data_IF_548202410185
#
_entry.id   IF_548202410185
#
_cell.length_a   1.000
_cell.length_b   1.000
_cell.length_c   1.000
_cell.angle_alpha   90.00
_cell.angle_beta   90.00
_cell.angle_gamma   90.00
#
_symmetry.space_group_name_H-M   'P 1'
#
loop_
_entity.id
_entity.type
_entity.pdbx_description
1 polymer ?
#
# COMPACT_ATOMS: atom_id res chain seq x y z
N UNK A 1 -78.87 17.99 -12.08
CA UNK A 1 -77.99 16.94 -11.96
C UNK A 1 -77.04 17.33 -12.49
N UNK A 2 -75.84 17.83 -11.29
CA UNK A 2 -74.38 18.10 -11.88
C UNK A 2 -73.79 16.80 -11.85
N UNK A 3 -72.79 16.77 -12.74
CA UNK A 3 -71.81 15.77 -12.89
C UNK A 3 -70.30 16.01 -12.02
N UNK A 4 -70.23 15.06 -11.35
CA UNK A 4 -68.83 15.49 -10.64
C UNK A 4 -67.62 14.83 -11.43
N UNK A 5 -67.21 15.33 -12.13
CA UNK A 5 -65.59 14.83 -12.44
C UNK A 5 -64.40 14.88 -12.11
N UNK A 6 -64.30 13.45 -11.46
CA UNK A 6 -63.02 13.25 -10.32
C UNK A 6 -61.76 13.13 -11.06
N UNK A 7 -60.91 13.92 -11.11
CA UNK A 7 -59.82 13.83 -11.98
C UNK A 7 -58.39 13.02 -10.84
N UNK A 8 -58.22 12.26 -10.95
CA UNK A 8 -57.19 11.30 -10.21
C UNK A 8 -56.01 11.82 -10.55
N UNK A 9 -55.34 12.37 -10.01
CA UNK A 9 -53.63 12.82 -10.15
C UNK A 9 -52.56 11.62 -9.91
N UNK A 10 -52.19 10.93 -11.33
CA UNK A 10 -51.36 9.97 -11.16
C UNK A 10 -49.94 10.50 -11.07
N UNK A 11 -49.47 10.22 -9.43
CA UNK A 11 -47.97 10.91 -9.47
C UNK A 11 -47.18 10.02 -9.79
N UNK A 12 -46.38 10.51 -10.68
CA UNK A 12 -45.28 9.58 -11.59
C UNK A 12 -43.54 10.16 -10.38
N UNK A 13 -43.74 8.94 -9.37
CA UNK A 13 -42.28 8.92 -8.49
C UNK A 13 -41.24 8.56 -9.63
N UNK A 14 -40.22 9.08 -9.89
CA UNK A 14 -39.51 8.94 -10.72
C UNK A 14 -38.07 8.64 -9.53
N UNK A 15 -38.27 7.51 -9.53
CA UNK A 15 -36.93 6.56 -8.67
C UNK A 15 -35.64 6.82 -9.81
N UNK A 16 -34.67 7.99 -9.25
CA UNK A 16 -33.48 8.48 -9.70
C UNK A 16 -32.78 7.61 -9.27
N UNK A 17 -32.33 5.75 -9.43
CA UNK A 17 -31.03 5.34 -9.41
C UNK A 17 -29.79 6.12 -8.88
N UNK A 18 -29.20 5.99 -7.87
CA UNK A 18 -27.71 6.42 -8.25
C UNK A 18 -27.19 5.40 -8.28
N UNK A 19 -26.95 5.52 -9.54
CA UNK A 19 -26.11 4.36 -9.93
C UNK A 19 -24.57 5.19 -9.08
N UNK A 20 -24.07 4.33 -7.85
CA UNK A 20 -22.82 4.46 -7.32
C UNK A 20 -21.84 3.93 -8.39
N UNK A 21 -21.33 5.09 -9.12
CA UNK A 21 -20.19 4.48 -10.30
C UNK A 21 -18.65 3.95 -9.53
N UNK A 22 -18.87 2.84 -10.06
CA UNK A 22 -17.82 1.60 -9.54
C UNK A 22 -16.18 2.48 -9.38
N UNK A 23 -15.42 2.37 -8.26
CA UNK A 23 -14.42 2.72 -8.02
C UNK A 23 -13.42 2.63 -9.09
N UNK A 24 -13.14 3.03 -9.87
CA UNK A 24 -11.43 2.96 -10.44
C UNK A 24 -10.96 1.68 -10.21
N UNK A 25 -10.60 2.02 -8.58
CA UNK A 25 -9.55 1.18 -7.91
C UNK A 25 -10.07 -0.25 -7.13
N UNK A 26 -9.62 -1.10 -7.32
CA UNK A 26 -10.04 -2.42 -6.84
C UNK A 26 -9.30 -2.89 -5.58
N UNK A 27 -9.56 -3.45 -4.70
CA UNK A 27 -8.61 -4.49 -3.44
C UNK A 27 -7.63 -5.35 -4.41
N UNK A 28 -7.74 -6.13 -5.01
CA UNK A 28 -6.87 -6.84 -5.96
C UNK A 28 -5.77 -5.72 -6.62
N UNK A 29 -6.17 -4.51 -7.06
CA UNK A 29 -5.32 -3.80 -7.59
C UNK A 29 -4.23 -2.97 -6.46
N UNK A 30 -5.57 -2.69 -5.12
CA UNK A 30 -4.30 -2.02 -4.33
C UNK A 30 -3.24 -2.89 -3.88
N UNK A 31 -3.79 -4.05 -3.53
CA UNK A 31 -2.89 -5.56 -2.87
C UNK A 31 -1.69 -5.77 -3.52
N UNK A 32 -1.57 -5.47 -5.13
CA UNK A 32 -0.82 -5.88 -6.11
C UNK A 32 0.22 -4.62 -5.98
N UNK A 33 -0.63 -3.76 -6.33
CA UNK A 33 0.80 -2.79 -6.15
C UNK A 33 1.46 -2.53 -4.91
N UNK A 34 1.17 -3.02 -3.72
CA UNK A 34 1.66 -3.07 -2.73
C UNK A 34 2.61 -4.09 -2.28
N UNK A 35 2.60 -5.35 -3.17
CA UNK A 35 3.25 -6.54 -3.26
C UNK A 35 4.16 -5.95 -4.60
N UNK A 36 3.56 -5.25 -5.60
CA UNK A 36 5.09 -4.72 -6.74
C UNK A 36 6.01 -3.56 -5.66
N UNK A 37 5.22 -2.61 -4.54
CA UNK A 37 6.65 -1.90 -3.80
C UNK A 37 7.45 -3.07 -3.32
N UNK A 38 6.80 -4.05 -2.42
CA UNK A 38 7.93 -4.91 -1.53
C UNK A 38 9.18 -5.07 -2.01
N UNK A 39 8.10 -6.34 -3.42
CA UNK A 39 9.31 -6.87 -4.87
C UNK A 39 10.24 -5.65 -5.25
N UNK A 40 9.81 -4.58 -5.16
CA UNK A 40 11.44 -3.40 -5.91
C UNK A 40 12.01 -3.08 -4.73
N UNK A 41 11.90 -3.69 -3.52
CA UNK A 41 12.57 -3.44 -2.12
C UNK A 41 13.46 -4.30 -1.54
N UNK A 42 13.54 -6.00 -2.74
CA UNK A 42 14.10 -6.67 -2.64
C UNK A 42 15.78 -6.44 -3.60
N UNK A 43 16.88 -6.02 -1.89
CA UNK A 43 18.08 -5.75 -2.50
C UNK A 43 18.82 -6.44 -3.67
N UNK A 44 18.58 -7.54 -3.87
CA UNK A 44 18.97 -8.22 -5.41
C UNK A 44 18.75 -7.35 -6.52
N UNK A 45 17.38 -6.86 -6.69
CA UNK A 45 16.72 -6.53 -8.06
C UNK A 45 16.44 -4.99 -7.83
N UNK A 46 16.81 -4.20 -6.41
CA UNK A 46 16.92 -2.87 -5.95
C UNK A 46 16.98 -2.09 -7.07
N UNK A 47 16.04 -0.90 -7.49
CA UNK A 47 16.74 0.12 -8.12
C UNK A 47 15.61 1.39 -7.70
N UNK A 48 16.51 2.27 -7.41
CA UNK A 48 15.85 3.61 -7.47
C UNK A 48 14.98 4.14 -8.04
N UNK A 49 14.99 4.23 -9.65
CA UNK A 49 14.55 4.48 -10.71
C UNK A 49 13.15 3.99 -11.25
N UNK A 50 13.34 2.43 -10.91
CA UNK A 50 12.21 1.56 -11.04
C UNK A 50 11.26 2.21 -9.51
N UNK A 51 11.88 2.26 -8.53
CA UNK A 51 11.06 2.80 -6.82
C UNK A 51 10.10 3.94 -7.19
N UNK A 52 10.58 5.11 -7.63
CA UNK A 52 10.50 6.29 -8.50
C UNK A 52 9.09 6.30 -9.18
N UNK A 53 9.10 5.24 -10.08
CA UNK A 53 8.01 5.10 -10.58
C UNK A 53 6.49 4.94 -10.36
N UNK A 54 6.81 4.27 -9.27
CA UNK A 54 5.26 3.33 -8.62
C UNK A 54 5.48 4.42 -7.23
N UNK A 55 5.64 5.31 -6.67
CA UNK A 55 6.04 6.04 -5.64
C UNK A 55 5.22 7.75 -6.14
N UNK A 56 4.80 8.46 -5.50
CA UNK A 56 4.16 10.08 -5.69
C UNK A 56 5.38 10.77 -5.42
N UNK A 57 5.78 11.52 -5.82
CA UNK A 57 7.10 12.61 -5.91
C UNK A 57 6.91 13.69 -4.46
N UNK A 58 5.87 13.72 -3.95
CA UNK A 58 5.68 13.74 -2.39
C UNK A 58 5.44 12.53 -1.80
N UNK A 59 6.04 11.33 -2.22
CA UNK A 59 6.27 10.20 -1.39
C UNK A 59 7.48 10.46 0.18
N UNK A 60 6.07 9.59 1.05
CA UNK A 60 6.83 9.75 3.22
C UNK A 60 6.90 8.27 2.78
N UNK A 61 7.53 7.57 3.88
CA UNK A 61 7.68 6.72 4.87
C UNK A 61 7.88 6.79 6.15
N UNK A 62 7.66 6.83 7.28
CA UNK A 62 8.09 6.77 8.71
C UNK A 62 7.99 4.96 8.72
N UNK A 63 9.38 5.21 8.95
CA UNK A 63 10.42 3.98 9.63
C UNK A 63 10.97 4.37 10.43
N UNK A 64 10.80 3.39 11.63
CA UNK A 64 12.25 3.24 12.75
C UNK A 64 12.23 4.67 13.31
N UNK A 65 11.29 5.23 13.92
CA UNK A 65 11.22 6.61 13.95
C UNK A 65 11.88 8.25 13.38
N UNK A 66 12.17 7.52 11.67
CA UNK A 66 12.50 8.64 10.70
C UNK A 66 10.92 9.24 9.81
N UNK A 67 11.28 9.74 9.30
CA UNK A 67 10.45 10.72 8.49
C UNK A 67 11.73 10.86 7.44
N UNK A 68 11.14 9.71 6.04
CA UNK A 68 11.84 9.62 4.37
C UNK A 68 11.29 10.34 3.69
N UNK A 69 11.62 10.99 3.08
CA UNK A 69 11.13 11.23 1.26
C UNK A 69 11.74 10.00 0.69
N UNK A 70 11.20 9.92 -0.93
CA UNK A 70 11.89 8.73 -1.56
C UNK A 70 13.57 8.67 -1.88
N UNK A 71 14.28 10.24 -1.45
CA UNK A 71 15.47 10.13 -1.74
C UNK A 71 16.48 9.28 -0.34
N UNK A 72 16.40 9.95 0.25
CA UNK A 72 16.68 10.02 1.80
C UNK A 72 15.95 8.33 2.47
N UNK A 73 14.87 7.50 1.56
CA UNK A 73 14.71 5.59 1.44
C UNK A 73 15.59 4.89 1.00
N UNK A 74 15.63 5.71 -0.17
CA UNK A 74 16.73 5.08 -1.09
C UNK A 74 18.10 5.06 -0.53
N UNK A 75 18.49 6.24 -0.01
CA UNK A 75 19.53 6.27 0.84
C UNK A 75 20.10 5.23 2.04
N UNK A 76 18.44 5.13 2.21
CA UNK A 76 18.70 4.05 3.45
C UNK A 76 18.70 2.74 2.91
N UNK A 77 17.80 2.76 1.85
CA UNK A 77 17.57 0.32 1.60
C UNK A 77 19.48 0.97 0.70
N UNK A 78 20.26 1.75 0.13
CA UNK A 78 21.37 1.58 -0.66
C UNK A 78 22.57 1.38 0.69
N UNK A 79 21.85 1.92 1.98
CA UNK A 79 23.32 1.44 3.33
C UNK A 79 22.78 0.08 3.69
N UNK A 80 21.54 -0.75 3.67
CA UNK A 80 21.41 -2.06 3.71
C UNK A 80 21.68 -2.87 3.42
N UNK A 81 22.42 -2.44 1.71
CA UNK A 81 22.21 -3.55 0.75
C UNK A 81 23.87 -3.80 0.74
N UNK A 82 24.58 -2.87 1.93
CA UNK A 82 26.11 -3.26 2.02
C UNK A 82 25.81 -4.38 3.19
N UNK A 83 25.04 -4.63 4.10
CA UNK A 83 25.36 -5.38 5.17
C UNK A 83 24.54 -6.87 4.92
N UNK A 84 23.72 -6.78 4.12
CA UNK A 84 22.64 -7.89 3.73
C UNK A 84 22.81 -8.56 2.48
N UNK A 85 22.59 -9.97 2.44
CA UNK A 85 22.93 -10.67 0.98
C UNK A 85 21.51 -11.23 1.01
N UNK A 86 20.48 -11.24 1.03
CA UNK A 86 18.90 -11.52 0.84
C UNK A 86 17.78 -10.62 1.50
N UNK A 87 16.94 -10.63 1.24
CA UNK A 87 15.75 -10.17 1.83
C UNK A 87 14.65 -10.68 1.23
N UNK A 88 13.94 -10.84 2.20
CA UNK A 88 12.32 -11.89 1.91
C UNK A 88 11.41 -11.36 2.82
N UNK A 89 10.05 -11.08 2.31
CA UNK A 89 9.32 -9.97 2.45
C UNK A 89 7.56 -10.66 2.71
N UNK A 90 6.82 -10.87 3.44
CA UNK A 90 5.93 -11.68 3.84
C UNK A 90 4.06 -10.65 3.95
N UNK A 91 3.46 -10.46 3.16
CA UNK A 91 2.86 -9.68 3.61
C UNK A 91 1.08 -10.27 4.02
N UNK A 92 0.88 -9.78 4.85
CA UNK A 92 -0.41 -10.79 5.30
C UNK A 92 -1.72 -9.56 6.47
N UNK A 93 -3.07 -10.12 6.42
CA UNK A 93 -3.83 -10.26 6.78
C UNK A 93 -4.33 -8.09 6.47
N UNK A 94 -4.45 -8.43 4.91
CA UNK A 94 -4.93 -6.86 4.48
C UNK A 94 -6.44 -6.80 4.74
N UNK A 95 -6.35 -5.19 5.44
CA UNK A 95 -7.27 -4.63 5.74
C UNK A 95 -7.92 -3.62 4.53
N UNK A 96 -8.51 -3.44 4.00
CA UNK A 96 -8.31 -2.40 1.90
C UNK A 96 -9.33 -1.91 2.51
N UNK A 97 -9.52 -0.01 2.29
CA UNK A 97 -10.41 0.67 2.65
C UNK A 97 -10.25 2.09 0.86
N UNK A 98 -10.78 1.66 0.23
CA UNK A 98 -11.07 2.49 -0.97
C UNK A 98 -12.30 3.57 -1.25
N UNK A 99 -11.70 4.68 -2.16
CA UNK A 99 -12.42 5.36 -2.53
C UNK A 99 -12.31 5.68 -4.27
N UNK A 100 -13.44 6.71 -4.62
CA UNK A 100 -12.92 6.94 -6.23
C UNK A 100 -11.29 7.48 -6.35
N UNK A 101 -10.63 7.78 -5.61
CA UNK A 101 -9.39 8.38 -5.80
C UNK A 101 -8.05 7.94 -5.44
N UNK A 102 -8.33 6.91 -4.12
CA UNK A 102 -7.61 6.48 -3.36
C UNK A 102 -7.50 4.95 -2.67
N UNK A 103 -6.94 4.25 -2.03
CA UNK A 103 -6.74 3.35 -1.65
C UNK A 103 -6.08 3.55 -0.10
N UNK A 104 -6.46 2.75 0.79
CA UNK A 104 -5.84 2.64 2.30
C UNK A 104 -5.82 1.46 2.69
N UNK A 105 -4.35 0.54 2.90
CA UNK A 105 -3.91 -0.51 3.45
C UNK A 105 -3.64 -0.47 4.68
N UNK A 106 -4.21 -1.06 5.72
CA UNK A 106 -3.47 -1.74 6.28
C UNK A 106 -3.20 -3.12 6.78
N UNK A 107 -1.98 -3.78 7.18
CA UNK A 107 -1.32 -5.00 7.44
C UNK A 107 -0.55 -5.59 7.95
N UNK A 108 -0.10 -6.68 8.24
CA UNK A 108 1.27 -7.25 8.68
C UNK A 108 2.23 -7.69 7.72
N UNK A 109 3.38 -7.60 7.96
CA UNK A 109 4.58 -7.31 7.21
C UNK A 109 5.52 -8.28 7.90
N UNK A 110 6.01 -9.48 7.14
CA UNK A 110 7.24 -10.57 7.45
C UNK A 110 8.49 -10.12 7.20
N UNK A 111 9.67 -9.52 7.26
CA UNK A 111 10.92 -9.56 7.08
C UNK A 111 12.05 -10.66 7.25
N UNK A 112 12.30 -11.65 6.47
CA UNK A 112 13.58 -12.30 7.09
C UNK A 112 14.49 -11.90 5.90
N UNK A 113 15.54 -11.27 7.22
CA UNK A 113 17.07 -10.91 5.94
C UNK A 113 18.11 -11.44 6.30
N UNK A 114 18.92 -11.98 5.60
CA UNK A 114 20.51 -12.41 5.71
C UNK A 114 21.57 -11.90 5.56
N UNK A 115 22.29 -11.59 6.80
CA UNK A 115 23.63 -10.64 6.27
C UNK A 115 24.86 -11.65 6.17
N UNK A 116 25.36 -10.49 5.82
CA UNK A 116 27.18 -11.12 5.31
C UNK A 116 27.70 -11.70 6.43
N UNK A 117 27.33 -11.31 7.65
CA UNK A 117 27.90 -11.91 8.35
C UNK A 117 27.24 -13.53 8.85
N UNK A 118 26.30 -13.92 7.97
CA UNK A 118 25.65 -15.19 8.24
C UNK A 118 25.22 -15.32 9.21
N UNK A 119 24.09 -14.57 9.60
CA UNK A 119 22.69 -13.92 10.56
C UNK A 119 21.80 -13.86 9.72
N UNK A 120 20.72 -14.27 10.31
CA UNK A 120 18.79 -14.23 10.06
C UNK A 120 18.66 -13.35 10.85
N UNK A 121 17.75 -11.91 10.47
CA UNK A 121 17.38 -10.95 11.22
C UNK A 121 15.63 -11.19 10.57
N UNK A 122 15.08 -11.44 11.78
CA UNK A 122 13.34 -11.58 11.69
C UNK A 122 13.02 -10.56 12.14
N UNK A 123 11.88 -9.76 11.42
CA UNK A 123 11.17 -8.52 11.79
C UNK A 123 9.45 -8.76 11.59
N UNK A 124 8.58 -8.10 12.77
CA UNK A 124 7.59 -8.48 12.45
C UNK A 124 6.93 -6.97 12.71
N UNK A 125 6.01 -6.93 11.34
CA UNK A 125 5.60 -5.32 11.39
C UNK A 125 4.44 -5.22 11.41
N UNK A 126 3.45 -4.06 11.72
CA UNK A 126 2.25 -3.44 11.52
C UNK A 126 2.73 -1.72 10.99
N UNK A 127 2.09 -2.29 10.08
CA UNK A 127 2.02 -0.96 8.80
C UNK A 127 1.02 -0.67 7.84
N UNK A 128 0.63 0.52 7.63
CA UNK A 128 -0.54 0.81 6.51
C UNK A 128 0.15 1.94 5.89
N UNK A 129 -0.35 1.68 4.26
CA UNK A 129 -0.43 2.70 3.48
C UNK A 129 -1.21 3.17 2.68
N UNK A 130 -1.13 4.33 2.41
CA UNK A 130 -1.90 5.34 1.55
C UNK A 130 -1.47 5.22 -0.07
N UNK A 131 -2.22 5.15 -1.21
CA UNK A 131 -2.07 5.41 -2.23
C UNK A 131 -3.01 6.45 -2.64
N UNK A 132 -2.69 6.80 -4.24
CA UNK A 132 -3.68 7.78 -4.75
C UNK A 132 -3.21 7.51 -6.78
N UNK A 133 -4.35 7.75 -7.07
CA UNK A 133 -4.37 7.32 -8.83
C UNK A 133 -3.96 8.86 -8.65
N UNK A 134 -2.32 8.47 -9.71
CA UNK A 134 -2.06 9.50 -10.44
C UNK A 134 -1.96 9.79 -11.63
N UNK A 135 -3.03 10.76 -12.53
CA UNK A 135 -3.70 9.84 -13.48
C UNK A 135 -4.36 8.59 -13.58
N UNK A 136 -4.09 7.81 -14.57
CA UNK A 136 -4.62 6.30 -14.37
C UNK A 136 -3.83 5.33 -13.57
N UNK A 137 -2.55 5.66 -13.18
CA UNK A 137 -2.02 4.84 -12.57
C UNK A 137 -2.37 5.22 -10.46
N UNK A 138 -1.88 3.80 -10.20
CA UNK A 138 -2.31 3.62 -9.00
C UNK A 138 -0.49 4.04 -7.93
N UNK A 139 -0.34 4.90 -6.96
CA UNK A 139 0.83 5.43 -6.82
C UNK A 139 0.94 5.18 -5.35
N UNK A 140 2.19 4.52 -4.65
CA UNK A 140 2.47 4.67 -2.87
C UNK A 140 2.90 6.27 -2.96
N UNK A 141 1.84 6.98 -1.53
CA UNK A 141 1.84 8.52 -1.27
C UNK A 141 2.83 8.60 -0.03
N UNK A 142 1.81 7.22 1.08
CA UNK A 142 2.42 7.53 2.35
C UNK A 142 2.47 5.90 3.01
N UNK A 143 3.90 5.27 4.03
CA UNK A 143 3.62 5.03 4.22
C UNK A 143 4.23 4.83 5.55
N UNK A 144 3.24 4.27 6.66
CA UNK A 144 3.62 3.84 8.09
C UNK A 144 3.96 2.48 8.76
N UNK A 145 5.27 2.01 9.15
CA UNK A 145 5.82 1.19 9.54
C UNK A 145 6.26 1.51 10.80
N UNK A 146 5.29 0.25 11.81
CA UNK A 146 6.03 0.24 13.37
C UNK A 146 6.44 -1.39 13.20
N UNK A 147 7.51 -1.51 14.05
CA UNK A 147 8.18 -2.42 14.25
C UNK A 147 7.75 -3.14 15.10
N UNK A 148 7.14 -4.26 15.41
CA UNK A 148 6.45 -5.40 16.95
C UNK A 148 7.18 -6.03 17.34
N UNK A 149 8.55 -6.19 16.28
CA UNK A 149 9.56 -7.65 17.05
C UNK A 149 11.03 -7.41 16.25
N UNK A 150 11.97 -8.08 16.87
CA UNK A 150 12.92 -7.93 15.88
C UNK A 150 13.73 -9.41 16.52
N UNK A 151 14.36 -10.31 15.71
CA UNK A 151 14.81 -11.45 16.49
C UNK A 151 16.09 -11.90 15.53
N UNK A 152 17.25 -12.04 16.03
CA UNK A 152 18.22 -12.28 15.45
C UNK A 152 19.18 -13.64 15.66
N UNK A 153 19.02 -14.32 14.47
CA UNK A 153 19.43 -15.45 14.74
C UNK A 153 20.99 -15.89 14.29
N UNK A 154 21.79 -16.79 14.86
CA UNK A 154 23.17 -16.58 14.50
C UNK A 154 22.91 -18.33 13.65
N UNK A 155 23.54 -18.44 12.10
CA UNK A 155 23.74 -19.65 11.35
C UNK A 155 24.95 -20.40 11.67
N UNK A 156 24.86 -21.15 12.46
CA UNK A 156 25.91 -22.14 12.46
C UNK A 156 26.66 -22.16 11.40
N UNK A 157 28.34 -22.22 11.48
CA UNK A 157 28.79 -22.36 10.50
C UNK A 157 29.52 -23.90 9.70
#
# INVERSE_FOLDING_TARGET
MKKLLSMAAMSFVLAFGVNAAESPITNEQAIRKLHDFFGLLDIQVYDKENLSKIVTPDFRIFEVGNDFNLESFASFIDGASETLNETNWELSNFIVSIDNKSAHISYFNKGTFKTKKNELIHYDWMESVYMVLDGQELKLKFLQSDVVSEVIEQLGQ
#
